data_IF_186453966232
#
_entry.id   IF_186453966232
#
_cell.length_a   1.000
_cell.length_b   1.000
_cell.length_c   1.000
_cell.angle_alpha   90.00
_cell.angle_beta   90.00
_cell.angle_gamma   90.00
#
_symmetry.space_group_name_H-M   'P 1'
#
loop_
_entity.id
_entity.type
_entity.pdbx_description
1 polymer ?
#
# COMPACT_ATOMS: atom_id res chain seq x y z
N UNK A 1 8.43 2.50 11.94
CA UNK A 1 7.11 2.72 10.47
C UNK A 1 6.95 4.40 9.88
N UNK A 2 7.39 5.16 11.46
CA UNK A 2 7.34 6.29 11.13
C UNK A 2 8.14 6.90 10.67
N UNK A 3 9.82 6.15 10.49
CA UNK A 3 10.35 6.34 9.21
C UNK A 3 10.50 6.03 7.75
N UNK A 4 9.62 4.81 7.78
CA UNK A 4 9.34 4.41 6.48
C UNK A 4 8.34 5.41 6.04
N UNK A 5 7.62 5.81 6.33
CA UNK A 5 6.33 6.79 6.12
C UNK A 5 6.94 8.31 4.97
N UNK A 6 8.11 8.44 6.58
CA UNK A 6 9.08 9.95 6.18
C UNK A 6 10.19 9.39 4.96
N UNK A 7 10.67 8.45 4.81
CA UNK A 7 11.11 7.97 3.37
C UNK A 7 9.66 7.54 2.17
N UNK A 8 8.78 7.94 2.42
CA UNK A 8 7.85 7.13 0.91
C UNK A 8 7.34 8.61 0.75
N UNK A 9 7.15 9.49 1.76
CA UNK A 9 6.73 10.72 1.32
C UNK A 9 7.78 11.46 0.58
N UNK A 10 8.92 11.64 0.99
CA UNK A 10 10.09 12.23 0.80
C UNK A 10 10.16 11.52 -1.09
N UNK A 11 9.99 10.09 -1.03
CA UNK A 11 9.98 9.74 -2.35
C UNK A 11 9.55 9.89 -3.91
N UNK A 12 8.11 10.05 -2.91
CA UNK A 12 7.07 10.57 -3.69
C UNK A 12 6.93 12.16 -3.82
N UNK A 13 7.73 12.99 -3.34
CA UNK A 13 7.73 14.51 -3.52
C UNK A 13 9.22 14.35 -4.75
N UNK A 14 9.65 14.05 -4.18
CA UNK A 14 11.31 13.94 -5.65
C UNK A 14 11.42 12.74 -6.82
N UNK A 15 10.63 11.95 -6.40
CA UNK A 15 10.59 11.20 -7.29
C UNK A 15 10.08 11.07 -8.67
N UNK A 16 8.78 12.15 -8.81
CA UNK A 16 8.41 12.10 -9.58
C UNK A 16 7.55 13.62 -9.70
N UNK A 17 7.56 13.90 -11.29
CA UNK A 17 6.94 15.76 -11.27
C UNK A 17 5.49 15.60 -10.82
N UNK A 18 5.04 14.29 -11.09
CA UNK A 18 3.37 14.40 -10.54
C UNK A 18 3.28 14.12 -9.09
N UNK A 19 4.64 13.48 -8.15
CA UNK A 19 3.99 12.83 -6.50
C UNK A 19 3.99 13.74 -5.45
N UNK A 20 3.75 15.48 -6.04
CA UNK A 20 2.95 16.06 -5.47
C UNK A 20 1.33 16.34 -5.01
N UNK A 21 0.96 15.47 -6.05
CA UNK A 21 -0.66 14.98 -6.02
C UNK A 21 -0.71 13.89 -5.53
N UNK A 22 0.48 12.92 -4.65
CA UNK A 22 0.01 11.79 -3.96
C UNK A 22 0.60 12.17 -2.58
N UNK A 23 -0.45 11.32 -1.64
CA UNK A 23 -0.46 11.63 -0.04
C UNK A 23 -0.44 10.08 -0.02
N UNK A 24 -0.41 9.96 0.74
CA UNK A 24 0.18 8.46 1.65
C UNK A 24 -0.53 8.55 3.43
N UNK A 25 -1.78 7.54 3.87
CA UNK A 25 -2.23 7.83 4.98
C UNK A 25 -1.97 6.06 5.54
N UNK A 26 -1.70 6.20 6.91
CA UNK A 26 -1.31 4.98 7.27
C UNK A 26 -2.13 4.40 7.95
N UNK A 27 -2.69 2.62 7.99
CA UNK A 27 -3.36 1.99 8.92
C UNK A 27 -5.49 2.50 8.57
N UNK A 28 -4.99 2.23 7.12
CA UNK A 28 -6.37 2.39 6.85
C UNK A 28 -7.28 1.45 6.10
N UNK A 29 -8.40 1.31 6.74
CA UNK A 29 -9.63 -0.33 6.91
C UNK A 29 -9.88 -0.25 5.34
N UNK A 30 -9.70 -1.30 5.30
CA UNK A 30 -9.78 -1.82 3.87
C UNK A 30 -11.38 -1.87 2.80
N UNK A 31 -11.84 -1.66 3.97
CA UNK A 31 -13.48 -1.20 3.68
C UNK A 31 -13.49 0.51 3.27
N UNK A 32 -12.25 0.99 3.63
CA UNK A 32 -12.68 2.69 3.16
C UNK A 32 -11.69 2.88 1.76
N UNK A 33 -11.11 1.52 1.34
CA UNK A 33 -10.20 1.89 0.09
C UNK A 33 -11.47 1.04 -1.09
N UNK A 34 -12.27 0.37 -0.79
CA UNK A 34 -13.00 -0.22 -2.27
C UNK A 34 -14.41 0.13 -1.61
N UNK A 35 -15.76 0.35 -2.68
CA UNK A 35 -16.87 0.59 -2.08
C UNK A 35 -17.38 -0.73 -2.08
N UNK A 36 -17.01 -2.10 -2.48
CA UNK A 36 -17.55 -3.46 -2.68
C UNK A 36 -16.56 -4.24 -2.10
N UNK A 37 -17.23 -5.39 -1.47
CA UNK A 37 -16.76 -6.75 -1.18
C UNK A 37 -17.40 -8.03 -1.95
N UNK A 38 -16.86 -8.34 -3.10
CA UNK A 38 -17.21 -9.46 -3.69
C UNK A 38 -17.46 -10.54 -2.74
N UNK A 39 -16.15 -10.80 -2.05
CA UNK A 39 -15.98 -11.72 -1.44
C UNK A 39 -16.48 -11.81 -0.15
N UNK A 40 -16.76 -11.16 0.20
CA UNK A 40 -18.08 -11.32 1.89
C UNK A 40 -16.93 -10.97 2.27
N UNK A 41 -15.88 -11.36 2.88
CA UNK A 41 -14.86 -11.80 3.88
C UNK A 41 -15.06 -11.10 5.02
N UNK A 42 -14.91 -11.74 6.27
CA UNK A 42 -14.59 -10.74 7.80
C UNK A 42 -13.57 -9.47 7.89
N UNK A 43 -12.33 -9.95 6.84
CA UNK A 43 -10.96 -9.18 7.04
C UNK A 43 -11.85 -8.00 5.71
N UNK A 44 -12.30 -7.53 5.05
CA UNK A 44 -12.41 -6.82 4.31
C UNK A 44 -13.16 -5.48 5.24
N UNK A 45 -13.65 -6.10 6.32
CA UNK A 45 -14.72 -4.82 7.75
C UNK A 45 -13.14 -4.84 8.71
N UNK A 46 -12.70 -5.62 8.73
CA UNK A 46 -11.72 -6.14 10.16
C UNK A 46 -10.19 -5.48 10.01
N UNK A 47 -9.80 -5.73 9.07
CA UNK A 47 -8.50 -5.64 8.07
C UNK A 47 -8.19 -4.63 7.67
N UNK A 48 -6.86 -3.88 7.71
CA UNK A 48 -6.16 -2.47 7.63
C UNK A 48 -4.78 -2.86 6.48
N UNK A 49 -5.01 -1.78 5.10
CA UNK A 49 -3.50 -1.67 5.12
C UNK A 49 -2.52 -1.01 6.06
N UNK A 50 -1.47 -1.47 6.01
CA UNK A 50 -0.45 -0.43 6.28
C UNK A 50 -0.38 0.62 6.31
N UNK A 51 -0.18 1.26 4.76
CA UNK A 51 -0.39 2.73 4.19
C UNK A 51 -1.18 2.57 3.07
N UNK A 52 -1.38 2.99 2.72
CA UNK A 52 -2.63 3.52 0.99
C UNK A 52 -1.96 5.22 0.46
N UNK A 53 -1.20 4.75 -0.71
CA UNK A 53 -1.17 6.35 -1.81
C UNK A 53 -1.72 6.23 -1.93
N UNK A 54 -2.51 8.04 -2.02
CA UNK A 54 -3.48 8.50 -2.77
C UNK A 54 -3.06 9.24 -4.11
N UNK A 55 -3.52 9.46 -5.02
CA UNK A 55 -3.59 10.22 -5.95
C UNK A 55 -4.80 11.37 -5.70
N UNK A 56 -4.39 12.66 -6.14
CA UNK A 56 -5.70 13.55 -5.93
C UNK A 56 -5.96 13.83 -7.15
N UNK A 57 -7.35 13.28 -7.90
CA UNK A 57 -7.60 13.99 -8.99
C UNK A 57 -9.15 15.20 -8.84
N UNK A 58 -8.70 16.71 -9.70
CA UNK A 58 -9.40 17.97 -8.84
C UNK A 58 -9.09 17.71 -7.84
N UNK A 59 -10.86 17.57 -6.92
CA UNK A 59 -11.05 17.53 -5.92
C UNK A 59 -11.47 16.18 -4.99
N UNK A 60 -11.07 15.42 -5.32
CA UNK A 60 -10.81 13.61 -4.81
C UNK A 60 -9.55 13.12 -4.69
N UNK A 61 -9.92 12.34 -3.93
CA UNK A 61 -8.21 11.60 -3.41
C UNK A 61 -9.03 9.94 -3.53
N UNK A 62 -7.74 10.02 -4.53
CA UNK A 62 -8.49 8.23 -5.19
C UNK A 62 -7.33 7.38 -4.70
N UNK A 63 -6.92 6.37 -4.25
CA UNK A 63 -6.57 5.43 -3.18
C UNK A 63 -6.24 4.68 -4.83
N UNK A 64 -4.46 4.60 -5.22
CA UNK A 64 -4.07 3.97 -6.10
C UNK A 64 -3.37 2.82 -6.16
N UNK A 65 -2.82 2.91 -4.46
CA UNK A 65 -1.66 1.38 -4.34
C UNK A 65 -1.79 1.47 -2.62
N UNK A 66 -1.16 0.17 -2.42
CA UNK A 66 -1.73 -0.51 -1.01
C UNK A 66 0.00 -0.52 -0.81
N UNK A 67 0.77 -0.26 0.31
CA UNK A 67 2.15 -0.97 0.65
C UNK A 67 1.92 -1.41 2.17
N UNK A 68 2.34 -2.52 2.16
CA UNK A 68 2.50 -3.53 3.44
C UNK A 68 4.02 -3.55 3.83
N UNK A 69 3.81 -3.31 5.55
CA UNK A 69 5.24 -3.99 5.54
C UNK A 69 5.81 -5.12 6.40
N UNK A 70 6.53 -6.18 6.11
CA UNK A 70 6.42 -7.65 6.44
C UNK A 70 7.80 -7.56 7.18
N UNK A 71 7.56 -7.98 8.42
CA UNK A 71 8.00 -8.46 9.28
C UNK A 71 8.70 -10.11 9.47
N UNK A 72 9.81 -10.49 9.96
CA UNK A 72 10.42 -11.79 9.64
C UNK A 72 9.41 -12.93 10.36
N UNK A 73 8.65 -12.11 11.49
CA UNK A 73 7.88 -13.06 12.72
C UNK A 73 6.55 -13.40 11.67
N UNK A 74 6.09 -12.47 10.89
CA UNK A 74 4.82 -12.77 9.80
C UNK A 74 4.67 -14.04 9.06
N UNK A 75 6.51 -14.59 8.69
CA UNK A 75 6.58 -15.58 7.61
C UNK A 75 5.84 -16.75 7.75
N UNK A 76 6.57 -17.19 9.18
CA UNK A 76 6.18 -17.99 10.11
C UNK A 76 4.66 -18.49 10.57
N UNK A 77 4.13 -17.80 10.73
CA UNK A 77 2.71 -17.54 11.17
C UNK A 77 1.56 -17.73 10.20
N UNK A 78 0.51 -19.33 10.21
CA UNK A 78 -0.42 -18.88 9.37
C UNK A 78 -1.52 -18.89 9.66
N UNK A 79 -1.77 -17.97 10.45
CA UNK A 79 -2.57 -17.00 10.86
C UNK A 79 -2.45 -15.84 9.76
N UNK A 80 -1.09 -15.17 10.03
CA UNK A 80 -0.90 -13.58 9.19
C UNK A 80 -0.31 -14.08 8.05
N UNK A 81 -0.18 -15.26 7.02
CA UNK A 81 -0.14 -15.40 5.67
C UNK A 81 -1.29 -16.05 5.19
N UNK A 82 -2.25 -16.28 5.82
CA UNK A 82 -3.62 -16.44 5.47
C UNK A 82 -4.61 -15.04 5.34
N UNK A 83 -4.40 -13.67 6.23
CA UNK A 83 -4.62 -12.79 6.32
C UNK A 83 -3.95 -12.32 4.83
N UNK A 84 -2.77 -12.03 4.35
CA UNK A 84 -1.91 -11.92 3.97
C UNK A 84 -2.62 -12.35 2.42
N UNK A 85 -2.81 -13.71 1.98
CA UNK A 85 -3.13 -13.99 1.05
C UNK A 85 -4.69 -13.68 0.86
N UNK A 86 -5.40 -13.20 1.61
CA UNK A 86 -7.15 -12.95 1.61
C UNK A 86 -7.02 -10.93 1.23
N UNK A 87 -5.73 -10.37 1.22
CA UNK A 87 -5.67 -8.89 1.22
C UNK A 87 -5.32 -8.91 -0.24
N UNK A 88 -4.31 -9.65 -0.46
CA UNK A 88 -3.94 -9.99 -1.77
C UNK A 88 -5.08 -9.88 -3.02
N UNK A 89 -5.79 -10.96 -2.51
CA UNK A 89 -6.82 -12.02 -3.78
C UNK A 89 -7.91 -10.24 -3.65
N UNK A 90 -8.03 -9.55 -2.42
CA UNK A 90 -9.12 -8.60 -2.32
C UNK A 90 -8.83 -7.56 -3.40
N UNK A 91 -7.37 -6.98 -3.22
CA UNK A 91 -6.63 -6.11 -4.04
C UNK A 91 -7.01 -6.62 -5.71
N UNK A 92 -6.88 -8.05 -5.76
CA UNK A 92 -6.63 -8.42 -7.52
C UNK A 92 -8.25 -8.22 -7.69
N UNK A 93 -9.30 -8.79 -6.83
CA UNK A 93 -10.28 -8.80 -6.88
C UNK A 93 -11.01 -7.05 -7.83
N UNK A 94 -10.29 -6.28 -7.25
CA UNK A 94 -10.64 -4.71 -7.21
C UNK A 94 -9.20 -4.14 -8.70
N UNK A 95 -8.77 -5.25 -9.13
CA UNK A 95 -7.53 -4.41 -9.87
C UNK A 95 -7.01 -3.46 -8.90
N UNK A 96 -6.58 -3.59 -7.87
CA UNK A 96 -5.82 -2.84 -7.13
C UNK A 96 -4.37 -3.19 -6.54
N UNK A 97 -3.03 -2.52 -6.75
CA UNK A 97 -2.30 -2.90 -6.89
C UNK A 97 -1.49 -2.61 -5.31
N UNK A 98 -1.07 -3.88 -4.63
CA UNK A 98 -0.46 -4.34 -3.58
C UNK A 98 1.26 -4.32 -3.90
N UNK A 99 2.18 -3.65 -2.72
CA UNK A 99 3.30 -4.43 -2.68
C UNK A 99 3.74 -4.44 -1.24
N UNK A 100 4.33 -5.54 -1.04
CA UNK A 100 5.11 -5.86 0.15
C UNK A 100 6.49 -5.55 0.23
N UNK A 101 6.61 -4.88 1.77
CA UNK A 101 8.06 -4.53 1.59
C UNK A 101 8.44 -5.05 2.71
N UNK A 102 9.98 -5.48 2.85
CA UNK A 102 10.21 -6.36 3.90
C UNK A 102 10.60 -5.15 5.23
N UNK A 103 10.56 -5.24 6.11
CA UNK A 103 10.93 -4.08 7.22
C UNK A 103 11.97 -3.76 7.47
N UNK A 104 13.46 -4.83 7.26
CA UNK A 104 14.01 -4.31 7.18
C UNK A 104 14.54 -3.66 5.89
N UNK A 105 13.94 -3.28 4.74
CA UNK A 105 14.07 -2.69 4.11
C UNK A 105 13.96 -1.27 4.37
N UNK A 106 12.88 -0.65 5.36
CA UNK A 106 12.15 -0.05 5.66
C UNK A 106 12.72 1.67 5.64
N UNK A 107 14.02 1.42 5.90
CA UNK A 107 14.48 2.72 5.94
C UNK A 107 15.47 2.87 5.03
N UNK A 108 15.78 2.23 3.62
CA UNK A 108 16.15 2.54 2.79
C UNK A 108 15.30 3.39 1.48
N UNK A 109 16.25 4.58 1.31
CA UNK A 109 15.69 5.79 0.93
C UNK A 109 15.43 4.50 -0.52
N UNK A 110 16.36 4.63 -1.47
CA UNK A 110 16.61 4.26 -2.36
C UNK A 110 15.93 2.93 -3.08
N UNK A 111 15.66 2.52 -2.08
CA UNK A 111 15.28 1.22 -2.17
C UNK A 111 13.60 1.01 -2.32
N UNK A 112 12.65 1.96 -1.41
CA UNK A 112 11.57 2.41 -1.41
C UNK A 112 11.64 3.24 -3.05
N UNK A 113 12.25 4.23 -3.17
CA UNK A 113 12.04 5.33 -4.26
C UNK A 113 11.82 4.20 -5.78
N UNK A 114 13.02 2.97 -6.03
CA UNK A 114 13.03 2.25 -7.31
C UNK A 114 11.40 1.41 -7.18
N UNK A 115 10.78 0.95 -5.89
CA UNK A 115 9.67 0.39 -6.06
C UNK A 115 8.59 1.57 -6.95
N UNK A 116 8.56 2.75 -6.23
CA UNK A 116 7.54 3.81 -6.74
C UNK A 116 7.83 4.23 -8.23
N UNK A 117 8.98 4.57 -8.48
CA UNK A 117 9.72 4.60 -10.13
C UNK A 117 8.99 3.16 -10.94
N UNK A 118 9.03 2.16 -10.01
CA UNK A 118 8.40 0.85 -11.42
C UNK A 118 7.20 0.60 -11.32
N UNK A 119 6.69 1.17 -9.95
CA UNK A 119 4.96 1.08 -10.15
C UNK A 119 4.24 1.98 -11.02
N UNK A 120 4.95 3.71 -11.07
CA UNK A 120 4.50 4.70 -11.59
C UNK A 120 4.88 4.36 -13.47
N UNK A 121 5.70 3.69 -13.34
CA UNK A 121 6.54 3.75 -15.22
C UNK A 121 5.04 2.10 -15.84
N UNK A 122 4.89 1.58 -14.80
CA UNK A 122 4.05 0.43 -15.20
C UNK A 122 2.73 0.89 -14.96
N UNK A 123 1.91 2.02 -14.81
CA UNK A 123 0.97 2.50 -14.55
C UNK A 123 0.65 3.58 -15.45
N UNK A 124 1.73 4.06 -16.41
CA UNK A 124 1.56 5.50 -17.16
C UNK A 124 1.85 4.68 -18.40
#
# INVERSE_FOLDING_TARGET
EDAFLENLNHALDNAFLDGSRCTVRKEVPIAQVFENNPGCTDLFYTGRFDFVVYQREGRRLMPILAIELDGREHRDDPVVQRRDRKKEQICREHGFELIRVENSYARRYNYIKSILINYFRKVS
#
